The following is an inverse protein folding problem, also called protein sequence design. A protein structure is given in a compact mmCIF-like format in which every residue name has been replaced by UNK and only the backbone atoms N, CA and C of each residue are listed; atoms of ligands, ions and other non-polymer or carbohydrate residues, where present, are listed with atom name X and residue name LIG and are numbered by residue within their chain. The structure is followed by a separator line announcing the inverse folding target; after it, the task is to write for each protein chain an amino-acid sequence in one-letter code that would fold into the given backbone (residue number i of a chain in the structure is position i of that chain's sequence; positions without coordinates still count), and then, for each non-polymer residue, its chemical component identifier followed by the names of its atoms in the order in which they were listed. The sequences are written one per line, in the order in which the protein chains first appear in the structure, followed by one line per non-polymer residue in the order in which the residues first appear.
data_IF_428835655495
#
_entry.id   IF_428835655495
#
_cell.length_a   1.000
_cell.length_b   1.000
_cell.length_c   1.000
_cell.angle_alpha   90.00
_cell.angle_beta   90.00
_cell.angle_gamma   90.00
#
_symmetry.space_group_name_H-M   'P 1'
#
loop_
_entity.id
_entity.type
_entity.pdbx_description
1 polymer ?
2 non-polymer ?
3 non-polymer ?
4 non-polymer ?
5 non-polymer ?
6 water ?
#
# COMPACT_ATOMS: atom_id res chain seq x y z
N UNK A 20 -29.40 -7.05 -0.46
CA UNK A 20 -30.83 -6.69 -0.47
C UNK A 20 -31.07 -5.25 -0.97
N UNK A 21 -29.98 -4.43 -1.04
CA UNK A 21 -30.03 -3.05 -1.49
C UNK A 21 -29.37 -2.90 -2.87
N UNK A 22 -29.59 -1.74 -3.54
CA UNK A 22 -29.07 -1.47 -4.88
C UNK A 22 -28.66 -0.01 -5.08
N UNK A 23 -27.68 0.23 -5.98
CA UNK A 23 -27.19 1.57 -6.29
C UNK A 23 -26.88 1.81 -7.77
N UNK A 24 -26.91 3.10 -8.19
CA UNK A 24 -26.66 3.51 -9.57
C UNK A 24 -25.37 4.32 -9.70
N UNK A 25 -24.52 3.93 -10.65
CA UNK A 25 -23.27 4.62 -10.94
C UNK A 25 -23.20 4.76 -12.46
N UNK A 26 -23.30 6.01 -12.96
CA UNK A 26 -23.25 6.35 -14.39
C UNK A 26 -24.33 5.62 -15.17
N UNK A 27 -25.54 5.58 -14.61
CA UNK A 27 -26.68 4.90 -15.21
C UNK A 27 -26.63 3.38 -15.23
N UNK A 28 -25.65 2.78 -14.55
CA UNK A 28 -25.47 1.33 -14.44
C UNK A 28 -25.87 0.94 -13.03
N UNK A 29 -26.66 -0.13 -12.91
CA UNK A 29 -27.20 -0.58 -11.63
C UNK A 29 -26.35 -1.71 -11.02
N UNK A 30 -26.06 -1.57 -9.71
CA UNK A 30 -25.24 -2.49 -8.91
C UNK A 30 -26.00 -3.00 -7.71
N UNK A 31 -26.00 -4.32 -7.53
CA UNK A 31 -26.62 -4.98 -6.40
C UNK A 31 -25.57 -5.03 -5.29
N UNK A 32 -25.91 -4.52 -4.09
CA UNK A 32 -25.01 -4.55 -2.92
C UNK A 32 -25.04 -5.94 -2.27
N UNK A 33 -23.85 -6.55 -2.09
CA UNK A 33 -23.73 -7.84 -1.45
C UNK A 33 -23.44 -7.66 0.03
N UNK A 34 -22.38 -6.88 0.35
CA UNK A 34 -21.92 -6.62 1.71
C UNK A 34 -21.02 -5.37 1.79
N UNK A 35 -20.73 -4.90 3.01
CA UNK A 35 -19.83 -3.78 3.21
C UNK A 35 -18.46 -4.37 3.49
N UNK A 36 -17.47 -4.08 2.62
CA UNK A 36 -16.09 -4.57 2.79
C UNK A 36 -15.40 -3.73 3.87
N UNK A 37 -15.44 -2.41 3.72
CA UNK A 37 -14.78 -1.54 4.66
C UNK A 37 -15.56 -0.29 4.97
N UNK A 38 -15.20 0.37 6.06
CA UNK A 38 -15.88 1.58 6.46
C UNK A 38 -14.87 2.67 6.79
N UNK A 39 -15.34 3.91 6.71
CA UNK A 39 -14.53 5.07 6.99
C UNK A 39 -15.43 6.07 7.67
N UNK A 40 -14.86 7.11 8.27
CA UNK A 40 -15.69 8.08 8.93
C UNK A 40 -16.62 8.70 7.91
N UNK A 41 -16.08 9.01 6.74
CA UNK A 41 -16.89 9.58 5.67
C UNK A 41 -17.00 8.67 4.46
N UNK A 42 -16.48 7.47 4.55
CA UNK A 42 -16.53 6.54 3.43
C UNK A 42 -16.86 5.10 3.76
N UNK A 43 -17.33 4.39 2.75
CA UNK A 43 -17.66 2.99 2.88
C UNK A 43 -17.34 2.28 1.58
N UNK A 44 -16.94 1.03 1.67
CA UNK A 44 -16.63 0.25 0.49
C UNK A 44 -17.57 -0.94 0.51
N UNK A 45 -18.20 -1.20 -0.62
CA UNK A 45 -19.15 -2.29 -0.73
C UNK A 45 -18.77 -3.26 -1.81
N UNK A 46 -19.18 -4.51 -1.63
CA UNK A 46 -18.95 -5.53 -2.61
C UNK A 46 -20.27 -5.54 -3.34
N UNK A 47 -20.21 -5.46 -4.65
CA UNK A 47 -21.42 -5.39 -5.45
C UNK A 47 -21.40 -6.21 -6.71
N UNK A 48 -22.59 -6.41 -7.28
CA UNK A 48 -22.72 -7.12 -8.53
C UNK A 48 -23.37 -6.23 -9.56
N UNK A 49 -22.87 -6.25 -10.77
CA UNK A 49 -23.43 -5.46 -11.84
C UNK A 49 -24.52 -6.25 -12.57
N UNK A 50 -25.04 -5.68 -13.65
CA UNK A 50 -26.09 -6.30 -14.44
C UNK A 50 -25.68 -7.63 -15.07
N UNK A 51 -24.44 -7.75 -15.47
CA UNK A 51 -23.95 -8.98 -16.07
C UNK A 51 -23.51 -9.92 -14.96
N UNK A 52 -23.69 -9.51 -13.72
CA UNK A 52 -23.32 -10.33 -12.57
C UNK A 52 -21.83 -10.34 -12.22
N UNK A 53 -21.08 -9.43 -12.82
CA UNK A 53 -19.67 -9.30 -12.53
C UNK A 53 -19.54 -8.68 -11.15
N UNK A 54 -18.51 -9.04 -10.42
CA UNK A 54 -18.31 -8.54 -9.08
C UNK A 54 -17.33 -7.37 -9.03
N UNK A 55 -17.67 -6.35 -8.26
CA UNK A 55 -16.86 -5.15 -8.11
C UNK A 55 -16.89 -4.61 -6.71
N UNK A 56 -16.02 -3.65 -6.44
CA UNK A 56 -15.99 -3.00 -5.16
C UNK A 56 -16.34 -1.55 -5.46
N UNK A 57 -17.30 -1.01 -4.74
CA UNK A 57 -17.68 0.37 -4.97
C UNK A 57 -17.32 1.15 -3.74
N UNK A 58 -16.55 2.20 -3.94
CA UNK A 58 -16.17 3.04 -2.83
C UNK A 58 -17.09 4.23 -2.84
N UNK A 59 -17.77 4.42 -1.72
CA UNK A 59 -18.69 5.52 -1.53
C UNK A 59 -18.06 6.56 -0.57
N UNK A 60 -17.96 7.81 -1.03
CA UNK A 60 -17.41 8.90 -0.22
C UNK A 60 -18.49 9.98 -0.04
N UNK A 61 -18.71 10.40 1.20
CA UNK A 61 -19.67 11.44 1.51
C UNK A 61 -18.94 12.76 1.62
N UNK A 62 -19.34 13.73 0.80
CA UNK A 62 -18.70 15.04 0.75
C UNK A 62 -19.35 16.19 1.52
N UNK A 63 -20.36 15.92 2.34
CA UNK A 63 -21.06 16.98 3.07
C UNK A 63 -20.19 17.81 4.00
N UNK A 64 -19.30 17.15 4.73
CA UNK A 64 -18.40 17.80 5.70
C UNK A 64 -16.98 18.06 5.14
N UNK A 65 -16.78 17.81 3.86
CA UNK A 65 -15.49 18.02 3.22
C UNK A 65 -15.18 19.47 2.82
N UNK A 66 -14.05 19.96 3.30
CA UNK A 66 -13.60 21.30 2.98
C UNK A 66 -12.96 21.28 1.62
N UNK A 67 -12.65 22.45 1.08
CA UNK A 67 -12.06 22.54 -0.25
C UNK A 67 -10.73 21.82 -0.36
N UNK A 68 -9.92 21.90 0.68
CA UNK A 68 -8.62 21.26 0.67
C UNK A 68 -8.83 19.76 0.54
N UNK A 69 -9.80 19.24 1.29
CA UNK A 69 -10.11 17.83 1.25
C UNK A 69 -10.59 17.40 -0.12
N UNK A 70 -11.40 18.21 -0.75
CA UNK A 70 -11.94 17.91 -2.07
C UNK A 70 -10.88 17.82 -3.14
N UNK A 71 -9.93 18.75 -3.11
CA UNK A 71 -8.85 18.74 -4.09
C UNK A 71 -7.96 17.53 -3.93
N UNK A 72 -7.72 17.08 -2.69
CA UNK A 72 -6.91 15.90 -2.36
C UNK A 72 -7.58 14.62 -2.96
N UNK A 73 -8.93 14.53 -2.86
CA UNK A 73 -9.77 13.43 -3.36
C UNK A 73 -9.74 13.41 -4.90
N UNK A 74 -9.97 14.58 -5.54
CA UNK A 74 -9.94 14.80 -6.98
C UNK A 74 -8.57 14.46 -7.54
N UNK A 75 -7.52 14.88 -6.84
CA UNK A 75 -6.16 14.62 -7.29
C UNK A 75 -5.83 13.15 -7.32
N UNK A 76 -6.19 12.41 -6.28
CA UNK A 76 -5.92 11.00 -6.26
C UNK A 76 -6.70 10.24 -7.34
N UNK A 77 -7.94 10.63 -7.56
CA UNK A 77 -8.77 9.99 -8.56
C UNK A 77 -8.18 10.16 -9.95
N UNK A 78 -7.71 11.36 -10.23
CA UNK A 78 -7.05 11.70 -11.49
C UNK A 78 -5.76 10.85 -11.67
N UNK A 79 -4.95 10.69 -10.60
CA UNK A 79 -3.73 9.85 -10.64
C UNK A 79 -4.06 8.40 -10.77
N UNK A 80 -5.09 7.94 -10.05
CA UNK A 80 -5.59 6.56 -10.15
C UNK A 80 -6.03 6.22 -11.57
N UNK A 81 -6.84 7.08 -12.18
CA UNK A 81 -7.33 6.93 -13.54
C UNK A 81 -6.20 6.95 -14.58
N UNK A 82 -5.24 7.86 -14.42
CA UNK A 82 -4.10 7.96 -15.31
C UNK A 82 -3.13 6.79 -15.25
N UNK A 83 -2.84 6.31 -14.06
CA UNK A 83 -1.88 5.24 -13.88
C UNK A 83 -2.43 3.86 -14.19
N UNK A 84 -3.70 3.78 -14.52
CA UNK A 84 -4.29 2.49 -14.81
C UNK A 84 -3.58 1.86 -15.96
N UNK A 85 -3.33 2.66 -16.99
CA UNK A 85 -2.69 2.16 -18.20
C UNK A 85 -1.28 1.65 -17.98
N UNK A 86 -0.52 2.37 -17.17
CA UNK A 86 0.87 2.04 -16.89
C UNK A 86 1.21 0.73 -16.19
N UNK A 87 0.43 0.33 -15.21
CA UNK A 87 0.71 -0.93 -14.52
C UNK A 87 -0.54 -1.65 -14.11
N UNK A 88 -0.48 -2.98 -14.12
CA UNK A 88 -1.61 -3.78 -13.72
C UNK A 88 -1.52 -4.10 -12.25
N UNK A 89 -0.50 -3.54 -11.60
CA UNK A 89 -0.26 -3.73 -10.18
C UNK A 89 -0.96 -2.62 -9.40
N UNK A 90 -1.73 -1.82 -10.10
CA UNK A 90 -2.50 -0.77 -9.54
C UNK A 90 -3.94 -1.19 -9.78
N UNK A 91 -4.76 -1.06 -8.75
CA UNK A 91 -6.15 -1.49 -8.78
C UNK A 91 -6.94 -0.83 -9.89
N UNK A 92 -7.82 -1.58 -10.53
CA UNK A 92 -8.57 -1.00 -11.64
C UNK A 92 -9.66 -0.08 -11.09
N UNK A 93 -9.84 1.05 -11.77
CA UNK A 93 -10.87 2.05 -11.58
C UNK A 93 -11.61 2.00 -12.89
N UNK A 94 -12.73 1.30 -12.87
CA UNK A 94 -13.59 1.14 -14.03
C UNK A 94 -14.42 2.34 -14.43
N UNK A 95 -15.02 2.98 -13.43
CA UNK A 95 -15.89 4.10 -13.67
C UNK A 95 -16.10 4.85 -12.37
N UNK A 96 -16.61 6.06 -12.47
CA UNK A 96 -16.91 6.82 -11.26
C UNK A 96 -17.98 7.89 -11.46
N UNK A 97 -18.64 8.24 -10.37
CA UNK A 97 -19.65 9.28 -10.37
C UNK A 97 -19.33 10.24 -9.24
N UNK A 98 -19.15 11.51 -9.57
CA UNK A 98 -18.78 12.50 -8.57
C UNK A 98 -19.69 13.71 -8.66
N UNK A 99 -20.30 14.06 -7.54
CA UNK A 99 -21.14 15.26 -7.42
C UNK A 99 -20.60 16.09 -6.25
N UNK A 100 -21.29 17.14 -5.90
CA UNK A 100 -20.96 17.98 -4.75
C UNK A 100 -21.28 17.26 -3.43
N UNK A 101 -22.14 16.24 -3.49
CA UNK A 101 -22.57 15.49 -2.30
C UNK A 101 -21.83 14.14 -2.08
N UNK A 102 -21.42 13.48 -3.15
CA UNK A 102 -20.78 12.19 -3.02
C UNK A 102 -19.90 11.75 -4.16
N UNK A 103 -19.12 10.71 -3.91
CA UNK A 103 -18.29 10.09 -4.90
C UNK A 103 -18.57 8.60 -4.90
N UNK A 104 -18.77 8.01 -6.06
CA UNK A 104 -18.97 6.58 -6.16
C UNK A 104 -17.86 6.13 -7.08
N UNK A 105 -17.03 5.19 -6.64
CA UNK A 105 -15.95 4.72 -7.50
C UNK A 105 -16.15 3.24 -7.76
N UNK A 106 -16.22 2.82 -9.01
CA UNK A 106 -16.40 1.40 -9.30
C UNK A 106 -15.03 0.84 -9.57
N UNK A 107 -14.61 -0.06 -8.71
CA UNK A 107 -13.30 -0.62 -8.79
C UNK A 107 -13.22 -2.11 -8.71
N UNK A 108 -12.03 -2.59 -8.99
CA UNK A 108 -11.70 -3.97 -8.95
C UNK A 108 -11.85 -4.45 -7.52
N UNK A 109 -12.44 -5.62 -7.36
CA UNK A 109 -12.63 -6.24 -6.06
C UNK A 109 -11.50 -7.22 -5.76
N UNK A 110 -10.82 -6.97 -4.65
CA UNK A 110 -9.76 -7.84 -4.20
C UNK A 110 -10.25 -8.95 -3.31
N UNK A 111 -9.37 -9.90 -2.97
CA UNK A 111 -9.70 -11.01 -2.10
C UNK A 111 -9.52 -10.64 -0.62
N UNK A 112 -8.36 -10.06 -0.28
CA UNK A 112 -7.97 -9.68 1.08
C UNK A 112 -6.84 -8.64 1.00
N UNK A 113 -6.69 -7.78 2.02
CA UNK A 113 -5.55 -6.87 2.07
C UNK A 113 -4.34 -7.70 2.56
N UNK A 114 -3.11 -7.25 2.29
CA UNK A 114 -1.90 -7.96 2.68
C UNK A 114 -1.72 -8.01 4.21
N UNK A 115 -2.24 -7.00 4.96
CA UNK A 115 -2.12 -6.99 6.43
C UNK A 115 -2.87 -8.17 7.06
N UNK A 116 -4.17 -8.31 6.75
CA UNK A 116 -5.03 -9.39 7.21
C UNK A 116 -4.47 -10.75 6.81
N UNK A 117 -4.00 -10.86 5.55
CA UNK A 117 -3.41 -12.08 5.02
C UNK A 117 -2.18 -12.50 5.81
N UNK A 118 -1.22 -11.57 6.05
CA UNK A 118 0.02 -11.87 6.80
C UNK A 118 -0.26 -12.24 8.27
N UNK A 119 -1.29 -11.61 8.90
CA UNK A 119 -1.73 -11.87 10.27
C UNK A 119 -2.33 -13.28 10.41
N UNK A 120 -3.19 -13.70 9.45
CA UNK A 120 -3.87 -15.00 9.41
C UNK A 120 -2.87 -16.15 9.20
N UNK A 121 -1.91 -15.96 8.27
CA UNK A 121 -0.87 -16.94 7.95
C UNK A 121 0.24 -16.97 9.01
N UNK A 122 0.79 -18.17 9.27
CA UNK A 122 1.90 -18.36 10.21
C UNK A 122 3.23 -18.24 9.45
N UNK A 123 3.51 -19.19 8.54
CA UNK A 123 4.70 -19.20 7.69
C UNK A 123 4.34 -18.72 6.29
N UNK A 124 5.34 -18.22 5.56
CA UNK A 124 5.19 -17.73 4.17
C UNK A 124 6.16 -18.49 3.25
N UNK A 125 5.66 -18.82 2.07
CA UNK A 125 6.43 -19.51 1.07
C UNK A 125 7.44 -18.54 0.50
N UNK A 126 8.66 -19.00 0.27
CA UNK A 126 9.71 -18.13 -0.26
C UNK A 126 9.34 -17.61 -1.64
N UNK A 127 8.71 -18.44 -2.44
CA UNK A 127 8.29 -18.07 -3.79
C UNK A 127 7.19 -17.01 -3.80
N UNK A 128 6.24 -17.15 -2.90
CA UNK A 128 5.10 -16.26 -2.73
C UNK A 128 5.61 -14.88 -2.29
N UNK A 129 6.52 -14.87 -1.29
CA UNK A 129 7.18 -13.67 -0.78
C UNK A 129 7.86 -12.89 -1.91
N UNK A 130 8.71 -13.58 -2.72
CA UNK A 130 9.44 -12.98 -3.84
C UNK A 130 8.49 -12.40 -4.88
N UNK A 131 7.44 -13.15 -5.20
CA UNK A 131 6.40 -12.76 -6.15
C UNK A 131 5.71 -11.47 -5.68
N UNK A 132 5.35 -11.41 -4.39
CA UNK A 132 4.69 -10.27 -3.74
C UNK A 132 5.60 -9.07 -3.71
N UNK A 133 6.89 -9.28 -3.39
CA UNK A 133 7.90 -8.23 -3.40
C UNK A 133 8.01 -7.62 -4.80
N UNK A 134 8.04 -8.44 -5.83
CA UNK A 134 8.14 -7.92 -7.18
C UNK A 134 6.96 -7.03 -7.49
N UNK A 135 5.77 -7.46 -7.10
CA UNK A 135 4.56 -6.71 -7.34
C UNK A 135 4.58 -5.37 -6.65
N UNK A 136 5.06 -5.36 -5.41
CA UNK A 136 5.15 -4.15 -4.64
C UNK A 136 6.09 -3.16 -5.30
N UNK A 137 7.22 -3.67 -5.78
CA UNK A 137 8.24 -2.85 -6.46
C UNK A 137 7.69 -2.22 -7.73
N UNK A 138 6.97 -3.02 -8.54
CA UNK A 138 6.35 -2.55 -9.79
C UNK A 138 5.30 -1.45 -9.53
N UNK A 139 4.41 -1.62 -8.52
CA UNK A 139 3.37 -0.62 -8.20
C UNK A 139 3.94 0.70 -7.67
N UNK A 140 4.91 0.60 -6.76
CA UNK A 140 5.58 1.77 -6.17
C UNK A 140 6.49 2.45 -7.21
N UNK A 141 7.15 1.68 -8.08
CA UNK A 141 7.97 2.24 -9.16
C UNK A 141 7.11 3.10 -10.07
N UNK A 142 5.94 2.59 -10.41
CA UNK A 142 5.02 3.27 -11.29
C UNK A 142 4.55 4.63 -10.78
N UNK A 143 4.22 4.73 -9.50
CA UNK A 143 3.81 6.00 -8.96
C UNK A 143 4.98 6.98 -8.94
N UNK A 144 6.17 6.47 -8.65
CA UNK A 144 7.35 7.31 -8.61
C UNK A 144 7.64 7.92 -9.96
N UNK A 145 7.43 7.17 -11.01
CA UNK A 145 7.69 7.62 -12.36
C UNK A 145 6.81 8.80 -12.67
N UNK A 146 5.72 8.92 -11.95
CA UNK A 146 4.80 10.01 -12.14
C UNK A 146 4.93 11.10 -11.11
N UNK A 147 5.99 11.03 -10.33
CA UNK A 147 6.26 12.02 -9.31
C UNK A 147 5.58 11.83 -7.98
N UNK A 148 4.98 10.68 -7.78
CA UNK A 148 4.29 10.43 -6.54
C UNK A 148 5.08 9.59 -5.56
N UNK A 149 5.20 10.07 -4.34
CA UNK A 149 5.86 9.34 -3.28
C UNK A 149 4.73 9.11 -2.30
N UNK A 150 4.43 7.87 -1.99
CA UNK A 150 3.34 7.56 -1.10
C UNK A 150 3.56 8.05 0.33
N UNK A 151 4.71 7.74 0.86
CA UNK A 151 5.14 8.17 2.19
C UNK A 151 4.44 7.51 3.37
N UNK A 152 3.49 6.64 3.11
CA UNK A 152 2.79 5.97 4.21
C UNK A 152 2.55 4.51 3.90
N UNK A 153 3.47 3.86 3.23
CA UNK A 153 3.28 2.47 2.89
C UNK A 153 3.20 1.56 4.11
N UNK A 154 2.27 0.62 4.02
CA UNK A 154 1.98 -0.37 5.06
C UNK A 154 1.40 -1.56 4.31
N UNK A 155 1.38 -2.76 4.92
CA UNK A 155 0.74 -3.90 4.25
C UNK A 155 -0.72 -3.64 3.88
N UNK A 156 -1.48 -2.81 4.68
CA UNK A 156 -2.90 -2.48 4.39
C UNK A 156 -3.12 -1.79 3.03
N UNK A 157 -2.08 -1.16 2.45
CA UNK A 157 -2.12 -0.46 1.16
C UNK A 157 -2.03 -1.43 -0.01
N UNK A 158 -1.85 -2.71 0.26
CA UNK A 158 -1.75 -3.72 -0.78
C UNK A 158 -2.91 -4.69 -0.70
N UNK A 159 -3.36 -5.12 -1.87
CA UNK A 159 -4.50 -6.01 -2.05
C UNK A 159 -4.12 -7.23 -2.87
N UNK A 160 -4.56 -8.40 -2.42
CA UNK A 160 -4.33 -9.65 -3.15
C UNK A 160 -5.52 -9.90 -4.06
N UNK A 161 -5.25 -9.94 -5.37
CA UNK A 161 -6.21 -10.19 -6.44
C UNK A 161 -5.52 -11.16 -7.37
N UNK A 162 -6.06 -12.38 -7.50
CA UNK A 162 -5.55 -13.40 -8.41
C UNK A 162 -4.09 -13.75 -8.12
N UNK A 163 -3.78 -13.98 -6.83
CA UNK A 163 -2.42 -14.30 -6.36
C UNK A 163 -1.38 -13.24 -6.73
N UNK A 164 -1.83 -12.00 -6.87
CA UNK A 164 -1.01 -10.89 -7.32
C UNK A 164 -1.32 -9.64 -6.48
N UNK A 165 -0.26 -8.96 -5.96
CA UNK A 165 -0.42 -7.74 -5.14
C UNK A 165 -0.64 -6.51 -5.99
N UNK A 166 -1.57 -5.67 -5.52
CA UNK A 166 -1.98 -4.42 -6.14
C UNK A 166 -2.05 -3.31 -5.12
N UNK A 167 -1.45 -2.16 -5.46
CA UNK A 167 -1.47 -0.94 -4.65
C UNK A 167 -2.91 -0.34 -4.65
N UNK A 168 -3.54 -0.14 -3.45
CA UNK A 168 -4.92 0.33 -3.39
C UNK A 168 -5.04 1.86 -3.43
N UNK A 169 -4.05 2.57 -2.89
CA UNK A 169 -4.06 4.03 -2.83
C UNK A 169 -2.66 4.66 -3.03
N UNK A 170 -2.63 5.99 -3.24
CA UNK A 170 -1.41 6.72 -3.56
C UNK A 170 -0.93 7.63 -2.46
N UNK A 171 -1.61 7.66 -1.34
CA UNK A 171 -1.26 8.52 -0.22
C UNK A 171 -1.64 9.99 -0.38
N UNK A 172 -2.22 10.38 -1.54
CA UNK A 172 -2.61 11.76 -1.84
C UNK A 172 -3.86 12.21 -1.07
N UNK A 173 -4.96 11.43 -1.12
CA UNK A 173 -6.24 11.78 -0.47
C UNK A 173 -6.10 11.85 1.06
N UNK A 174 -6.90 12.73 1.72
CA UNK A 174 -6.86 12.88 3.18
C UNK A 174 -7.40 11.61 3.87
N UNK A 175 -6.62 11.08 4.84
CA UNK A 175 -6.92 9.88 5.62
C UNK A 175 -7.53 10.22 6.98
N UNK A 189 -5.11 2.32 11.30
CA UNK A 189 -4.45 3.16 12.29
C UNK A 189 -3.14 3.70 11.74
N UNK A 190 -2.69 4.82 12.32
CA UNK A 190 -1.45 5.44 11.89
C UNK A 190 -0.24 4.83 12.58
N UNK A 191 0.09 3.60 12.22
CA UNK A 191 1.24 2.90 12.79
C UNK A 191 2.55 3.54 12.36
N UNK A 192 3.52 3.55 13.27
CA UNK A 192 4.83 4.13 12.99
C UNK A 192 5.87 3.05 12.67
N UNK A 193 5.42 1.82 12.56
CA UNK A 193 6.28 0.68 12.29
C UNK A 193 7.02 0.72 10.95
N UNK A 194 6.38 1.26 9.92
CA UNK A 194 6.98 1.37 8.60
C UNK A 194 7.44 2.79 8.27
N UNK A 195 7.47 3.65 9.28
CA UNK A 195 7.86 5.05 9.13
C UNK A 195 9.39 5.24 9.04
N UNK A 196 9.93 5.89 7.96
CA UNK A 196 11.40 6.05 7.84
C UNK A 196 12.02 7.07 8.79
N UNK A 197 13.35 7.03 9.05
CA UNK A 197 13.97 8.03 9.96
C UNK A 197 13.75 9.50 9.54
N UNK A 198 13.85 9.79 8.23
CA UNK A 198 13.67 11.14 7.68
C UNK A 198 12.28 11.72 7.89
N UNK A 199 11.24 10.86 8.01
CA UNK A 199 9.84 11.27 8.22
C UNK A 199 9.62 11.62 9.71
N UNK A 200 10.37 10.95 10.60
CA UNK A 200 10.32 11.16 12.04
C UNK A 200 11.05 12.48 12.38
N UNK A 201 12.23 12.71 11.76
CA UNK A 201 13.06 13.92 11.90
C UNK A 201 12.33 15.20 11.40
N UNK A 202 11.68 15.11 10.20
CA UNK A 202 10.91 16.20 9.57
C UNK A 202 9.55 16.43 10.24
N UNK A 203 9.08 15.46 11.05
CA UNK A 203 7.79 15.45 11.77
C UNK A 203 6.60 15.33 10.82
N UNK A 216 11.97 13.36 2.88
CA UNK A 216 10.89 12.63 2.20
C UNK A 216 11.03 12.73 0.65
N UNK A 217 11.56 11.64 0.08
CA UNK A 217 11.82 11.42 -1.33
C UNK A 217 11.39 9.99 -1.65
N UNK A 218 11.47 9.50 -2.92
CA UNK A 218 11.20 8.07 -3.20
C UNK A 218 11.86 7.06 -2.23
N UNK A 219 13.03 7.41 -1.64
CA UNK A 219 13.79 6.57 -0.72
C UNK A 219 13.00 6.29 0.54
N UNK A 220 12.05 7.17 0.91
CA UNK A 220 11.16 7.01 2.06
C UNK A 220 10.28 5.80 1.85
N UNK A 221 9.80 5.59 0.60
CA UNK A 221 8.97 4.43 0.24
C UNK A 221 9.74 3.13 0.28
N UNK A 222 11.07 3.18 -0.03
CA UNK A 222 11.99 2.04 0.03
C UNK A 222 12.11 1.54 1.49
N UNK A 223 12.19 2.45 2.44
CA UNK A 223 12.26 2.04 3.83
C UNK A 223 11.00 1.31 4.25
N UNK A 224 9.86 1.85 3.88
CA UNK A 224 8.61 1.24 4.24
C UNK A 224 8.44 -0.12 3.60
N UNK A 225 8.82 -0.22 2.34
CA UNK A 225 8.72 -1.47 1.63
C UNK A 225 9.63 -2.50 2.28
N UNK A 226 10.80 -2.06 2.71
CA UNK A 226 11.73 -2.94 3.36
C UNK A 226 11.17 -3.50 4.64
N UNK A 227 10.47 -2.65 5.39
CA UNK A 227 9.86 -3.08 6.63
C UNK A 227 8.85 -4.16 6.34
N UNK A 228 8.10 -4.01 5.27
CA UNK A 228 7.11 -5.01 4.90
C UNK A 228 7.77 -6.33 4.56
N UNK A 229 8.85 -6.27 3.81
CA UNK A 229 9.57 -7.46 3.44
C UNK A 229 10.17 -8.09 4.68
N UNK A 230 10.63 -7.25 5.58
CA UNK A 230 11.23 -7.72 6.81
C UNK A 230 10.18 -8.49 7.59
N UNK A 231 8.96 -7.97 7.60
CA UNK A 231 7.87 -8.64 8.30
C UNK A 231 7.61 -9.98 7.66
N UNK A 232 7.64 -9.99 6.34
CA UNK A 232 7.40 -11.19 5.55
C UNK A 232 8.50 -12.22 5.72
N UNK A 233 9.65 -11.79 6.20
CA UNK A 233 10.81 -12.67 6.37
C UNK A 233 10.91 -13.21 7.80
N UNK A 234 10.92 -12.30 8.78
CA UNK A 234 11.12 -12.57 10.20
C UNK A 234 9.84 -12.62 11.07
N UNK A 235 8.67 -12.38 10.48
CA UNK A 235 7.37 -12.44 11.17
C UNK A 235 7.03 -11.25 12.05
N UNK A 236 7.88 -10.22 12.05
CA UNK A 236 7.67 -8.99 12.81
C UNK A 236 8.34 -7.83 12.08
N UNK A 237 7.94 -6.57 12.35
CA UNK A 237 8.60 -5.41 11.75
C UNK A 237 9.89 -5.13 12.53
N UNK A 238 10.91 -4.40 11.97
CA UNK A 238 12.19 -4.23 12.70
C UNK A 238 12.12 -3.69 14.14
N UNK A 239 11.11 -2.87 14.47
CA UNK A 239 10.99 -2.28 15.80
C UNK A 239 9.71 -2.68 16.55
N UNK A 240 9.03 -3.76 16.08
CA UNK A 240 7.79 -4.29 16.66
C UNK A 240 7.89 -4.57 18.17
N UNK A 241 9.07 -5.06 18.63
CA UNK A 241 9.36 -5.40 20.02
C UNK A 241 9.27 -4.19 20.96
N UNK A 242 9.55 -2.97 20.46
CA UNK A 242 9.49 -1.75 21.27
C UNK A 242 8.04 -1.25 21.39
N UNK A 243 7.39 -1.59 22.51
CA UNK A 243 5.99 -1.28 22.81
C UNK A 243 5.68 0.22 22.92
N UNK A 244 6.49 0.98 23.70
CA UNK A 244 6.31 2.42 23.89
C UNK A 244 6.63 3.16 22.59
N UNK A 245 5.65 3.91 22.04
CA UNK A 245 5.79 4.67 20.79
C UNK A 245 6.96 5.65 20.78
N UNK A 246 7.19 6.39 21.90
CA UNK A 246 8.29 7.35 22.01
C UNK A 246 9.66 6.63 21.95
N UNK A 247 9.81 5.52 22.72
CA UNK A 247 11.01 4.68 22.76
C UNK A 247 11.26 4.06 21.38
N UNK A 248 10.18 3.76 20.63
CA UNK A 248 10.19 3.19 19.29
C UNK A 248 10.74 4.20 18.27
N UNK A 249 10.19 5.40 18.26
CA UNK A 249 10.62 6.44 17.34
C UNK A 249 12.08 6.75 17.55
N UNK A 250 12.52 6.78 18.80
CA UNK A 250 13.92 7.06 19.07
C UNK A 250 14.81 5.99 18.47
N UNK A 251 14.40 4.74 18.55
CA UNK A 251 15.20 3.66 18.00
C UNK A 251 15.36 3.75 16.47
N UNK A 252 14.26 4.04 15.79
CA UNK A 252 14.25 4.18 14.33
C UNK A 252 15.28 5.20 13.87
N UNK A 253 15.40 6.32 14.59
CA UNK A 253 16.33 7.41 14.29
C UNK A 253 17.68 7.24 14.97
N UNK A 254 17.88 6.16 15.72
CA UNK A 254 19.14 5.94 16.40
C UNK A 254 20.12 5.11 15.60
N UNK A 255 21.25 5.71 15.24
CA UNK A 255 22.27 5.00 14.44
C UNK A 255 22.85 3.82 15.20
N UNK A 256 23.03 4.01 16.50
CA UNK A 256 23.56 3.00 17.37
C UNK A 256 22.63 1.81 17.50
N UNK A 257 21.33 2.08 17.50
CA UNK A 257 20.35 0.99 17.66
C UNK A 257 20.47 0.08 16.45
N UNK A 258 21.07 -1.10 16.64
CA UNK A 258 21.29 -2.00 15.52
C UNK A 258 20.08 -2.88 15.20
N UNK A 259 19.66 -2.85 13.92
CA UNK A 259 18.57 -3.67 13.39
C UNK A 259 19.14 -5.07 13.18
N UNK A 260 18.54 -6.07 13.82
CA UNK A 260 18.99 -7.44 13.69
C UNK A 260 18.55 -8.06 12.37
N UNK A 261 19.45 -8.79 11.73
CA UNK A 261 19.15 -9.50 10.49
C UNK A 261 19.63 -10.95 10.63
N UNK A 262 18.87 -11.81 11.38
CA UNK A 262 19.26 -13.21 11.55
C UNK A 262 19.54 -13.93 10.23
N UNK A 263 20.53 -14.84 10.25
CA UNK A 263 20.94 -15.65 9.10
C UNK A 263 19.77 -16.48 8.57
N UNK A 264 19.59 -16.49 7.24
CA UNK A 264 18.51 -17.21 6.56
C UNK A 264 19.09 -17.86 5.30
N UNK A 265 18.47 -18.95 4.75
CA UNK A 265 19.04 -19.58 3.54
C UNK A 265 19.05 -18.70 2.29
N UNK A 266 18.25 -17.61 2.31
CA UNK A 266 18.20 -16.68 1.19
C UNK A 266 19.05 -15.45 1.56
N UNK A 267 20.35 -15.49 1.18
CA UNK A 267 21.34 -14.44 1.45
C UNK A 267 21.00 -13.16 0.69
N UNK A 268 20.46 -13.30 -0.55
CA UNK A 268 20.01 -12.19 -1.40
C UNK A 268 18.91 -11.41 -0.69
N UNK A 269 17.97 -12.14 -0.02
CA UNK A 269 16.85 -11.57 0.73
C UNK A 269 17.39 -10.84 1.95
N UNK A 270 18.45 -11.37 2.56
CA UNK A 270 19.06 -10.73 3.73
C UNK A 270 19.68 -9.38 3.31
N UNK A 271 20.41 -9.36 2.17
CA UNK A 271 21.03 -8.16 1.60
C UNK A 271 20.01 -7.08 1.25
N UNK A 272 18.87 -7.43 0.60
CA UNK A 272 17.80 -6.47 0.22
C UNK A 272 17.36 -5.71 1.46
N UNK A 273 17.14 -6.46 2.56
CA UNK A 273 16.67 -5.95 3.84
C UNK A 273 17.59 -4.92 4.46
N UNK A 274 18.89 -5.21 4.45
CA UNK A 274 19.96 -4.34 4.95
C UNK A 274 20.11 -3.07 4.09
N UNK A 275 19.89 -3.20 2.75
CA UNK A 275 19.97 -2.14 1.74
C UNK A 275 18.79 -1.18 1.84
N UNK A 276 17.58 -1.72 2.10
CA UNK A 276 16.35 -0.94 2.27
C UNK A 276 16.37 -0.23 3.61
N UNK A 277 16.93 -0.88 4.62
CA UNK A 277 16.92 -0.37 5.97
C UNK A 277 18.01 0.58 6.42
N UNK A 278 18.85 1.03 5.50
CA UNK A 278 19.89 1.98 5.87
C UNK A 278 19.15 3.23 6.30
N UNK A 279 19.52 3.78 7.45
CA UNK A 279 18.88 4.97 7.99
C UNK A 279 19.07 6.23 7.16
N UNK A 280 20.26 6.39 6.60
CA UNK A 280 20.58 7.54 5.78
C UNK A 280 19.97 7.31 4.39
N UNK A 281 18.95 8.12 4.01
CA UNK A 281 18.30 7.94 2.69
C UNK A 281 19.25 7.89 1.51
N UNK A 282 20.40 8.59 1.63
CA UNK A 282 21.44 8.65 0.61
C UNK A 282 22.19 7.33 0.48
N UNK A 283 22.27 6.55 1.58
CA UNK A 283 22.96 5.25 1.57
C UNK A 283 22.00 4.09 1.26
N UNK A 284 20.70 4.39 1.24
CA UNK A 284 19.60 3.48 0.97
C UNK A 284 19.47 3.23 -0.54
N UNK A 285 19.17 1.97 -0.90
CA UNK A 285 18.99 1.51 -2.28
C UNK A 285 17.72 2.17 -2.87
N UNK A 286 17.73 2.44 -4.18
CA UNK A 286 16.60 3.04 -4.88
C UNK A 286 15.72 1.94 -5.46
N UNK A 287 14.52 2.29 -5.91
CA UNK A 287 13.63 1.30 -6.50
C UNK A 287 14.21 0.72 -7.76
N UNK A 288 14.80 1.53 -8.62
CA UNK A 288 15.36 1.01 -9.86
C UNK A 288 16.46 0.00 -9.55
N UNK A 289 17.26 0.27 -8.53
CA UNK A 289 18.31 -0.64 -8.12
C UNK A 289 17.71 -1.94 -7.58
N UNK A 290 16.63 -1.84 -6.81
CA UNK A 290 15.95 -3.02 -6.25
C UNK A 290 15.41 -3.97 -7.34
N UNK A 291 15.03 -3.40 -8.49
CA UNK A 291 14.49 -4.10 -9.64
C UNK A 291 15.54 -4.92 -10.34
N UNK A 292 16.83 -4.49 -10.28
CA UNK A 292 17.95 -5.20 -10.90
C UNK A 292 18.71 -6.07 -9.88
N UNK A 293 18.18 -6.16 -8.66
CA UNK A 293 18.78 -6.94 -7.61
C UNK A 293 18.68 -8.43 -7.85
N UNK A 294 19.63 -9.19 -7.35
CA UNK A 294 19.61 -10.64 -7.57
C UNK A 294 18.38 -11.33 -7.00
N UNK A 295 17.89 -10.82 -5.88
CA UNK A 295 16.73 -11.39 -5.23
C UNK A 295 15.53 -11.43 -6.14
N UNK A 296 15.29 -10.36 -6.90
CA UNK A 296 14.16 -10.35 -7.82
C UNK A 296 14.48 -10.91 -9.20
N UNK A 297 15.76 -10.94 -9.56
CA UNK A 297 16.15 -11.43 -10.88
C UNK A 297 16.64 -12.88 -11.01
N UNK A 298 17.38 -13.36 -10.02
CA UNK A 298 17.92 -14.71 -10.06
C UNK A 298 16.84 -15.74 -9.72
N UNK A 299 16.82 -16.84 -10.50
CA UNK A 299 15.95 -18.02 -10.40
C UNK A 299 16.14 -18.77 -9.05
#
# INVERSE_FOLDING_TARGET
MHHHHHHSSGVDLGTENLYFQSMSVKGRIYSILKQIGSGGSSKVFQVLNEKKQIYAIKYVNLEEADNQTLDSYRNEIAYLNKLQQHSDKIIRLYDYEITDQYIYMVMECGNIDLNSWLKKKKSIDPWERKSYWKNMLEAVHTIHQHGIVHSDLKPANFLIVDGMLKLIDFGIANQMQPDTTSVVKDSQVGTVNYMPPEAIKDMSSSRENGKSKSKISPKSDVWSLGCILYYMTYGKTPFQQIINQISKLHAIIDPNHEIEFPDIPEKDLQDVLKCCLKRDPKQRISIPELLAHPYVQIQTHPVNQMAKGTTEE
#
